data_IF_786165075474
#
_entry.id   IF_786165075474
#
_cell.length_a   1.000
_cell.length_b   1.000
_cell.length_c   1.000
_cell.angle_alpha   90.00
_cell.angle_beta   90.00
_cell.angle_gamma   90.00
#
_symmetry.space_group_name_H-M   'P 1'
#
loop_
_entity.id
_entity.type
_entity.pdbx_description
1 polymer ?
#
# COMPACT_ATOMS: atom_id res chain seq x y z
N UNK A 1 -29.22 -0.86 -6.40
CA UNK A 1 -29.28 -0.45 -4.87
C UNK A 1 -28.60 -1.96 -4.25
N UNK A 2 -26.76 -1.27 -3.42
CA UNK A 2 -26.12 -2.49 -2.32
C UNK A 2 -26.97 -2.41 -1.77
N UNK A 3 -27.18 -4.42 -1.76
CA UNK A 3 -27.60 -5.11 -0.68
C UNK A 3 -26.43 -5.53 0.68
N UNK A 4 -26.85 -5.12 2.11
CA UNK A 4 -26.02 -5.88 2.39
C UNK A 4 -25.98 -7.35 2.96
N UNK A 5 -24.38 -7.55 2.69
CA UNK A 5 -23.87 -9.11 3.07
C UNK A 5 -23.67 -9.70 4.23
N UNK A 6 -24.36 -10.39 5.00
CA UNK A 6 -24.02 -10.45 6.10
C UNK A 6 -22.67 -11.47 6.32
N UNK A 7 -22.48 -12.21 5.25
CA UNK A 7 -21.31 -12.95 5.17
C UNK A 7 -19.89 -12.09 4.52
N UNK A 8 -19.93 -11.11 3.82
CA UNK A 8 -19.34 -10.35 3.34
C UNK A 8 -18.91 -9.47 4.96
N UNK A 9 -19.44 -8.95 5.29
CA UNK A 9 -19.49 -8.24 6.57
C UNK A 9 -18.70 -9.05 7.31
N UNK A 10 -18.93 -10.57 7.70
CA UNK A 10 -18.32 -11.18 8.58
C UNK A 10 -16.74 -11.76 8.46
N UNK A 11 -16.63 -12.12 7.00
CA UNK A 11 -15.45 -12.18 6.88
C UNK A 11 -14.54 -10.89 6.67
N UNK A 12 -14.83 -9.88 6.45
CA UNK A 12 -14.18 -8.57 7.11
C UNK A 12 -13.75 -8.59 8.66
N UNK A 13 -15.22 -8.13 9.65
CA UNK A 13 -15.00 -8.33 10.97
C UNK A 13 -13.87 -9.12 11.53
N UNK A 14 -14.06 -10.78 10.60
CA UNK A 14 -12.70 -11.38 11.24
C UNK A 14 -11.41 -10.86 10.95
N UNK A 15 -11.20 -10.49 9.70
CA UNK A 15 -10.10 -9.73 9.07
C UNK A 15 -9.61 -9.16 9.95
N UNK A 16 -9.87 -7.68 9.96
CA UNK A 16 -9.89 -6.65 11.39
C UNK A 16 -9.64 -6.89 12.24
N UNK A 17 -9.95 -7.99 13.02
CA UNK A 17 -10.28 -8.03 14.11
C UNK A 17 -8.61 -8.96 14.74
N UNK A 18 -8.43 -10.05 12.93
CA UNK A 18 -7.01 -10.41 13.55
C UNK A 18 -5.87 -9.45 13.23
N UNK A 19 -6.26 -8.78 11.92
CA UNK A 19 -4.82 -7.48 11.97
C UNK A 19 -4.91 -6.57 13.70
N UNK A 20 -5.87 -6.81 14.25
CA UNK A 20 -5.90 -5.69 15.16
C UNK A 20 -5.53 -6.80 16.75
N UNK A 21 -4.82 -8.23 16.27
CA UNK A 21 -4.26 -9.10 17.52
C UNK A 21 -4.98 -9.65 18.19
N UNK A 22 -6.66 -8.80 18.14
CA UNK A 22 -7.62 -9.60 18.88
C UNK A 22 -7.66 -11.00 18.54
N UNK A 23 -8.12 -11.86 19.99
CA UNK A 23 -9.12 -12.98 19.82
C UNK A 23 -10.51 -12.46 19.71
N UNK A 24 -11.52 -13.91 19.46
CA UNK A 24 -12.72 -13.65 19.42
C UNK A 24 -13.52 -13.78 20.80
N UNK A 25 -12.59 -14.15 22.07
CA UNK A 25 -12.86 -13.91 23.59
C UNK A 25 -12.94 -12.29 23.62
N UNK A 26 -11.79 -11.81 23.23
CA UNK A 26 -11.52 -10.51 23.99
C UNK A 26 -12.51 -9.49 22.89
N UNK A 27 -12.62 -10.15 21.80
CA UNK A 27 -13.31 -9.24 21.28
C UNK A 27 -15.29 -8.98 21.64
N UNK A 28 -15.08 -10.56 21.93
CA UNK A 28 -16.86 -10.57 23.15
C UNK A 28 -17.23 -10.32 24.77
N UNK A 29 -15.52 -10.03 25.07
CA UNK A 29 -15.48 -9.68 26.37
C UNK A 29 -15.79 -8.10 26.03
N UNK A 30 -15.29 -7.54 25.07
CA UNK A 30 -15.63 -5.97 24.95
C UNK A 30 -16.72 -5.43 24.87
N UNK A 31 -17.77 -6.73 24.00
CA UNK A 31 -18.98 -6.69 23.33
C UNK A 31 -20.23 -6.80 24.43
N UNK A 32 -19.49 -7.54 25.71
CA UNK A 32 -20.18 -8.10 26.35
C UNK A 32 -21.43 -9.06 26.16
N UNK A 33 -20.74 -10.07 24.96
CA UNK A 33 -21.34 -11.52 24.74
C UNK A 33 -20.76 -12.68 24.74
N UNK A 34 -21.02 -13.41 24.53
CA UNK A 34 -20.43 -14.79 24.13
C UNK A 34 -19.54 -15.24 23.21
N UNK A 35 -18.18 -15.75 22.98
CA UNK A 35 -17.45 -15.81 21.92
C UNK A 35 -18.27 -16.51 21.00
N UNK A 36 -19.30 -17.48 20.96
CA UNK A 36 -20.53 -18.24 20.07
C UNK A 36 -20.94 -16.82 19.45
N UNK A 37 -21.37 -15.87 19.53
CA UNK A 37 -21.92 -14.69 19.49
C UNK A 37 -21.12 -14.08 17.78
N UNK A 38 -19.56 -14.28 18.58
CA UNK A 38 -18.59 -13.12 17.60
C UNK A 38 -18.35 -14.58 16.47
N UNK A 39 -18.31 -15.40 17.00
CA UNK A 39 -18.23 -16.58 15.55
C UNK A 39 -19.31 -17.04 14.53
N UNK A 40 -20.75 -16.12 15.29
CA UNK A 40 -21.51 -16.17 14.45
C UNK A 40 -21.95 -15.00 13.33
N UNK A 41 -21.29 -13.55 14.03
CA UNK A 41 -21.44 -12.12 13.36
C UNK A 41 -19.99 -13.00 12.38
N UNK A 42 -18.59 -13.42 12.53
CA UNK A 42 -17.74 -13.92 11.58
C UNK A 42 -18.56 -14.23 10.33
N UNK A 43 -19.13 -15.33 10.46
CA UNK A 43 -19.94 -16.15 9.65
C UNK A 43 -21.17 -15.94 8.97
N UNK A 44 -21.56 -14.58 9.63
CA UNK A 44 -22.67 -14.19 8.29
C UNK A 44 -23.81 -14.32 8.72
N UNK A 45 -24.31 -15.29 9.93
CA UNK A 45 -25.24 -16.33 10.92
C UNK A 45 -25.77 -15.06 11.59
N UNK A 46 -25.69 -13.99 11.78
CA UNK A 46 -26.52 -12.98 12.53
C UNK A 46 -25.40 -11.61 12.30
N UNK A 47 -26.39 -10.70 12.36
CA UNK A 47 -25.75 -9.39 12.34
C UNK A 47 -26.18 -8.50 13.37
N UNK A 48 -24.36 -8.01 13.99
CA UNK A 48 -24.45 -6.82 14.99
C UNK A 48 -25.60 -6.25 14.93
N UNK A 49 -26.01 -5.68 16.66
CA UNK A 49 -26.53 -4.26 16.53
C UNK A 49 -25.60 -2.97 16.13
N UNK A 50 -25.71 -1.26 15.66
CA UNK A 50 -25.06 -0.63 15.64
C UNK A 50 -23.86 -0.32 16.36
N UNK A 51 -24.58 -0.49 18.06
CA UNK A 51 -24.26 -0.16 18.79
C UNK A 51 -23.05 -0.88 19.25
N UNK A 52 -23.37 -2.54 18.80
CA UNK A 52 -22.03 -3.59 18.58
C UNK A 52 -20.88 -2.79 17.86
N UNK A 53 -21.42 -2.43 16.47
CA UNK A 53 -20.57 -2.36 15.37
C UNK A 53 -19.84 -0.85 16.10
N UNK A 54 -20.27 0.05 16.97
CA UNK A 54 -19.07 1.16 16.97
C UNK A 54 -18.49 0.46 18.04
N UNK A 55 -18.85 -0.20 19.15
CA UNK A 55 -17.36 -0.75 20.01
C UNK A 55 -16.73 -1.94 19.17
N UNK A 56 -17.13 -2.26 18.48
CA UNK A 56 -15.97 -3.32 17.68
C UNK A 56 -15.38 -2.25 16.73
N UNK A 57 -15.74 -1.61 16.07
CA UNK A 57 -14.87 -0.48 15.87
C UNK A 57 -13.37 0.19 16.52
N UNK A 58 -13.97 0.69 17.80
CA UNK A 58 -13.21 1.41 18.68
C UNK A 58 -12.06 0.84 19.05
N UNK A 59 -12.47 -0.84 19.39
CA UNK A 59 -11.54 -2.29 19.87
C UNK A 59 -10.67 -2.38 18.92
N UNK A 60 -11.23 -2.35 17.67
CA UNK A 60 -9.93 -2.93 16.77
C UNK A 60 -9.48 -1.63 16.04
N UNK A 61 -9.98 -0.29 16.49
CA UNK A 61 -9.44 1.09 16.38
C UNK A 61 -9.38 1.05 14.28
N UNK A 62 -10.21 0.97 14.13
CA UNK A 62 -11.03 0.99 12.68
C UNK A 62 -12.29 2.20 12.42
N UNK A 63 -12.18 2.51 11.23
CA UNK A 63 -13.41 3.21 10.76
C UNK A 63 -14.30 2.32 10.10
N UNK A 64 -15.37 2.56 10.61
CA UNK A 64 -16.49 1.53 10.13
C UNK A 64 -16.72 1.24 8.83
N UNK A 65 -16.50 2.13 8.17
CA UNK A 65 -16.22 1.89 6.47
C UNK A 65 -15.74 0.46 6.35
N UNK A 66 -14.46 -0.03 6.81
CA UNK A 66 -14.06 -1.16 6.90
C UNK A 66 -14.81 -2.48 6.89
N UNK A 67 -15.68 -2.27 8.11
CA UNK A 67 -16.65 -3.50 8.07
C UNK A 67 -17.57 -3.13 6.91
N UNK A 68 -18.20 -2.36 6.39
CA UNK A 68 -19.41 -2.06 5.34
C UNK A 68 -18.80 -2.04 3.74
N UNK A 69 -17.57 -1.96 3.93
CA UNK A 69 -16.90 -0.85 2.49
C UNK A 69 -17.50 -2.19 1.46
N UNK A 70 -19.06 -1.93 1.04
CA UNK A 70 -19.19 -2.28 -0.62
C UNK A 70 -19.39 -1.25 -1.32
N UNK A 71 -18.43 -0.34 -1.08
CA UNK A 71 -17.32 0.51 -2.15
C UNK A 71 -16.93 -0.50 -3.94
N UNK A 72 -17.54 -0.78 -4.38
CA UNK A 72 -17.15 -1.02 -5.55
C UNK A 72 -15.82 -0.31 -5.69
N UNK A 73 -14.94 -1.85 -5.15
CA UNK A 73 -13.36 -1.20 -5.46
C UNK A 73 -13.46 -0.86 -7.22
N UNK A 74 -13.12 0.99 -7.01
CA UNK A 74 -12.81 0.90 -7.90
C UNK A 74 -11.61 -0.04 -9.17
N UNK A 75 -11.25 -0.61 -8.36
CA UNK A 75 -10.55 -1.52 -9.01
C UNK A 75 -11.55 -2.54 -9.69
N UNK A 76 -11.62 -2.53 -11.27
CA UNK A 76 -12.32 -3.58 -12.02
C UNK A 76 -11.13 -4.82 -11.90
N UNK A 77 -11.65 -6.16 -11.76
CA UNK A 77 -10.80 -7.18 -11.40
C UNK A 77 -10.33 -7.63 -12.59
N UNK A 78 -10.29 -6.89 -13.28
CA UNK A 78 -9.04 -6.93 -15.07
C UNK A 78 -8.36 -6.46 -14.86
N UNK A 79 -8.17 -5.04 -13.84
CA UNK A 79 -6.90 -4.94 -14.23
C UNK A 79 -6.04 -4.88 -12.81
N UNK A 80 -6.87 -5.63 -11.77
CA UNK A 80 -5.86 -5.96 -10.44
C UNK A 80 -5.16 -7.48 -10.73
N UNK A 81 -4.30 -7.32 -11.57
CA UNK A 81 -3.23 -8.44 -11.10
C UNK A 81 -1.98 -8.38 -11.01
N UNK A 82 -1.09 -9.55 -9.99
CA UNK A 82 0.58 -9.68 -9.82
C UNK A 82 0.96 -9.67 -11.34
N UNK A 83 1.66 -8.51 -11.57
CA UNK A 83 2.06 -8.70 -12.98
C UNK A 83 3.52 -8.85 -12.63
N UNK A 84 3.90 -8.93 -11.65
CA UNK A 84 5.46 -9.51 -11.03
C UNK A 84 5.49 -10.74 -10.68
N UNK A 85 4.92 -11.44 -10.64
CA UNK A 85 4.86 -13.11 -10.39
C UNK A 85 5.37 -13.86 -8.91
N UNK A 86 5.64 -12.56 -8.25
CA UNK A 86 6.18 -13.17 -7.09
C UNK A 86 5.68 -12.67 -5.93
N UNK A 87 5.89 -12.85 -4.47
CA UNK A 87 4.90 -12.83 -3.54
C UNK A 87 5.55 -11.55 -2.82
N UNK A 88 7.10 -11.26 -3.01
CA UNK A 88 7.75 -10.19 -2.15
C UNK A 88 8.78 -9.50 -3.39
N UNK A 89 8.96 -7.70 -3.03
CA UNK A 89 9.18 -6.72 -3.96
C UNK A 89 10.43 -6.34 -3.01
N UNK A 90 11.16 -5.41 -3.27
CA UNK A 90 11.87 -4.79 -2.30
C UNK A 90 11.88 -3.65 -3.14
N UNK A 91 11.43 -1.77 -2.27
CA UNK A 91 12.07 -0.98 -3.14
C UNK A 91 13.20 -0.22 -2.56
N UNK A 92 13.45 0.68 -3.20
CA UNK A 92 15.02 1.32 -2.67
C UNK A 92 14.64 3.16 -3.02
N UNK A 93 14.70 3.52 -2.75
CA UNK A 93 14.46 5.25 -2.59
C UNK A 93 15.27 6.27 -2.01
N UNK A 94 15.38 7.27 -2.18
CA UNK A 94 16.33 8.07 -1.33
C UNK A 94 15.34 9.17 -1.14
N UNK A 95 15.52 9.26 0.47
CA UNK A 95 14.51 10.59 1.18
C UNK A 95 15.41 11.09 1.61
N UNK A 96 14.96 12.37 2.66
CA UNK A 96 15.30 13.41 3.06
C UNK A 96 14.63 13.47 4.20
N UNK A 97 15.48 13.72 5.30
CA UNK A 97 14.67 13.81 6.74
C UNK A 97 14.93 15.06 6.99
N UNK A 98 12.90 15.68 7.32
CA UNK A 98 12.62 16.74 7.55
C UNK A 98 13.59 17.60 8.26
N UNK A 99 13.83 17.10 9.73
CA UNK A 99 14.48 17.76 11.09
C UNK A 99 16.07 17.93 10.50
N UNK A 100 16.66 17.68 9.99
CA UNK A 100 18.02 17.08 9.80
C UNK A 100 18.24 17.52 8.15
N UNK A 101 17.59 18.02 6.93
CA UNK A 101 18.21 18.06 5.90
C UNK A 101 19.12 17.02 5.19
N UNK A 102 19.87 15.99 6.03
CA UNK A 102 20.32 14.69 5.22
C UNK A 102 19.31 14.09 4.76
N UNK A 103 20.14 13.81 3.56
CA UNK A 103 19.44 12.31 2.14
C UNK A 103 20.06 10.77 3.03
N UNK A 104 18.78 10.18 2.86
CA UNK A 104 19.21 8.65 3.03
C UNK A 104 18.53 8.01 2.30
N UNK A 105 19.40 6.90 1.89
CA UNK A 105 18.79 5.71 1.43
C UNK A 105 17.93 4.96 1.98
N UNK A 106 16.80 4.59 1.51
CA UNK A 106 15.70 4.14 2.04
C UNK A 106 15.10 3.29 1.83
N UNK A 107 15.28 2.01 2.24
CA UNK A 107 14.16 0.22 1.45
C UNK A 107 13.29 0.26 2.46
N UNK A 108 12.33 -0.81 1.61
CA UNK A 108 11.29 -1.22 1.91
C UNK A 108 11.02 -2.23 1.54
N UNK A 109 9.76 -3.26 2.13
CA UNK A 109 9.35 -4.77 1.71
C UNK A 109 8.18 -4.00 1.07
N UNK A 110 7.79 -4.68 -0.39
CA UNK A 110 6.08 -4.56 -0.97
C UNK A 110 5.99 -5.97 -0.65
N UNK A 111 5.02 -6.86 0.04
CA UNK A 111 4.41 -8.14 0.34
C UNK A 111 3.25 -8.33 -0.36
N UNK A 112 3.26 -9.16 -1.58
CA UNK A 112 2.00 -9.01 -2.37
C UNK A 112 1.03 -10.29 -2.09
N UNK A 113 -0.16 -10.20 -1.43
CA UNK A 113 -1.69 -11.18 -1.80
C UNK A 113 -1.97 -10.96 -2.86
N UNK A 114 -2.11 -12.22 -3.09
CA UNK A 114 -3.78 -12.28 -3.98
C UNK A 114 -4.54 -12.73 -3.56
N UNK A 115 -5.92 -12.15 -4.15
CA UNK A 115 -7.03 -12.27 -3.49
C UNK A 115 -8.01 -12.95 -4.96
N UNK A 116 -9.05 -13.49 -4.65
CA UNK A 116 -10.05 -13.85 -5.80
C UNK A 116 -10.13 -12.26 -6.77
N UNK A 117 -10.19 -11.40 -5.80
CA UNK A 117 -11.08 -9.98 -6.82
C UNK A 117 -9.39 -8.81 -6.65
N UNK A 118 -8.98 -9.37 -6.28
CA UNK A 118 -8.07 -7.86 -6.11
C UNK A 118 -6.73 -8.53 -5.73
N UNK A 119 -5.43 -8.03 -5.77
CA UNK A 119 -4.55 -8.16 -5.27
C UNK A 119 -3.55 -6.98 -3.98
N UNK A 120 -3.86 -7.48 -2.86
CA UNK A 120 -3.33 -6.40 -1.77
C UNK A 120 -2.04 -6.46 -2.15
N UNK A 121 -1.43 -4.99 -1.68
CA UNK A 121 -0.07 -4.72 -1.15
C UNK A 121 0.58 -4.42 0.11
N UNK A 122 1.14 -4.79 0.82
CA UNK A 122 1.49 -4.37 2.23
C UNK A 122 2.67 -3.66 2.05
N UNK A 123 3.28 -2.53 2.46
CA UNK A 123 4.47 -1.60 2.13
C UNK A 123 5.33 -2.24 3.88
N UNK A 124 6.19 -2.83 4.31
CA UNK A 124 6.51 -3.09 5.16
C UNK A 124 8.17 -2.50 5.72
N UNK A 125 7.94 -2.05 6.49
CA UNK A 125 9.56 -1.85 7.48
C UNK A 125 10.12 -2.96 7.10
N UNK A 126 12.31 -2.71 6.33
CA UNK A 126 12.74 -3.65 5.89
C UNK A 126 12.97 -4.31 7.23
N UNK A 127 13.10 -3.51 7.94
CA UNK A 127 14.09 -4.68 9.63
C UNK A 127 13.22 -5.13 10.34
N UNK A 128 11.94 -4.49 10.46
CA UNK A 128 11.31 -5.20 11.53
C UNK A 128 9.97 -5.58 10.84
N UNK A 129 9.63 -5.57 9.82
CA UNK A 129 8.34 -6.45 8.86
C UNK A 129 7.15 -6.09 9.53
N UNK A 130 7.14 -4.43 9.99
CA UNK A 130 6.00 -3.94 10.69
C UNK A 130 5.25 -3.34 9.26
N UNK A 131 3.41 -3.71 8.97
CA UNK A 131 3.06 -2.87 7.93
C UNK A 131 3.41 -1.54 7.92
N UNK A 132 3.54 -0.54 7.56
CA UNK A 132 4.02 1.00 7.57
C UNK A 132 2.33 1.40 6.38
N UNK A 133 2.01 0.77 5.10
CA UNK A 133 0.63 1.12 4.91
C UNK A 133 -0.02 -0.32 4.33
N UNK A 134 -0.87 -0.06 3.54
CA UNK A 134 -1.34 -1.43 3.19
C UNK A 134 -2.39 -0.72 2.14
N UNK A 135 -2.45 -1.59 0.81
CA UNK A 135 -2.84 -0.70 -0.28
C UNK A 135 -3.63 -1.73 -1.64
N UNK A 136 -3.17 -1.49 -2.90
CA UNK A 136 -3.47 -2.65 -3.72
C UNK A 136 -3.22 -2.15 -4.76
N UNK A 137 -3.01 -3.54 -5.91
CA UNK A 137 -2.01 -3.24 -6.95
C UNK A 137 -2.64 -3.07 -8.13
N UNK A 138 -3.29 -2.11 -9.12
CA UNK A 138 -3.30 -1.81 -10.28
C UNK A 138 -2.10 -1.80 -11.78
N UNK A 139 -2.81 -3.05 -12.98
CA UNK A 139 -1.94 -3.02 -13.47
C UNK A 139 -2.80 -2.21 -15.19
N UNK A 140 -2.08 -1.42 -15.95
CA UNK A 140 -2.40 -1.90 -17.09
C UNK A 140 -1.93 -2.49 -18.19
N UNK A 141 -2.42 -3.15 -18.83
CA UNK A 141 -2.23 -4.03 -19.60
C UNK A 141 -0.86 -4.56 -20.23
N UNK A 142 0.32 -4.59 -19.75
CA UNK A 142 1.96 -4.49 -19.54
C UNK A 142 2.72 -3.57 -19.93
N UNK A 143 2.57 -2.62 -19.24
CA UNK A 143 3.22 -1.25 -19.40
C UNK A 143 3.38 -0.48 -18.04
N UNK A 144 2.14 -0.46 -17.38
CA UNK A 144 2.48 0.13 -15.55
C UNK A 144 1.68 -0.58 -15.22
N UNK A 145 1.96 -0.49 -13.66
CA UNK A 145 1.76 -0.92 -12.43
C UNK A 145 1.53 -0.07 -11.35
N UNK A 146 0.45 0.51 -10.38
CA UNK A 146 -0.11 1.66 -9.82
C UNK A 146 -0.37 0.62 -8.56
N UNK A 147 0.41 1.17 -7.17
CA UNK A 147 0.48 0.55 -6.04
C UNK A 147 -0.20 1.73 -5.11
N UNK A 148 -1.45 1.67 -4.73
CA UNK A 148 -2.12 2.09 -4.31
C UNK A 148 -2.40 2.04 -2.90
N UNK A 149 -1.45 2.64 -2.00
CA UNK A 149 -1.50 3.13 -0.58
C UNK A 149 -2.34 3.36 0.33
N UNK A 150 -3.06 3.04 1.17
CA UNK A 150 -3.77 4.17 2.46
C UNK A 150 -3.28 4.09 3.90
N UNK A 151 -2.87 4.63 4.31
CA UNK A 151 -3.07 4.45 5.86
C UNK A 151 -3.57 5.53 6.53
N UNK A 152 -4.53 5.22 7.60
CA UNK A 152 -5.20 6.09 8.42
C UNK A 152 -4.14 6.17 9.89
N UNK A 153 -4.34 6.98 10.40
CA UNK A 153 -3.75 7.11 11.75
C UNK A 153 -4.45 8.01 12.68
N UNK A 154 -5.53 7.14 13.43
CA UNK A 154 -6.38 7.89 14.24
C UNK A 154 -6.22 8.85 15.37
N UNK A 155 -5.19 8.18 16.02
CA UNK A 155 -4.34 9.61 17.11
C UNK A 155 -3.73 10.99 16.60
N UNK A 156 -3.92 11.00 15.32
CA UNK A 156 -3.40 12.25 14.85
C UNK A 156 -4.31 12.92 13.72
N UNK A 157 -5.87 12.23 13.76
CA UNK A 157 -6.73 12.50 12.57
C UNK A 157 -5.67 12.53 10.90
N UNK A 158 -4.42 11.80 11.00
CA UNK A 158 -3.78 12.09 9.91
C UNK A 158 -3.78 10.60 8.91
N UNK A 159 -4.49 11.17 7.58
CA UNK A 159 -4.75 9.93 6.34
C UNK A 159 -3.17 10.42 5.54
N UNK A 160 -2.85 9.31 5.00
CA UNK A 160 -1.43 9.20 4.65
C UNK A 160 -2.02 7.90 3.18
N UNK A 161 -1.78 8.59 2.00
CA UNK A 161 -1.82 8.08 1.16
C UNK A 161 -0.68 7.85 0.23
N UNK A 162 0.02 7.14 -0.52
CA UNK A 162 1.45 6.85 -1.63
C UNK A 162 0.82 6.06 -2.46
N UNK A 163 1.39 6.63 -3.33
CA UNK A 163 0.89 5.80 -4.58
C UNK A 163 2.54 5.55 -5.32
N UNK A 164 2.65 4.37 -5.79
CA UNK A 164 4.03 4.11 -6.65
C UNK A 164 3.39 3.26 -7.85
N UNK A 165 3.93 3.80 -9.00
CA UNK A 165 3.84 4.17 -10.27
C UNK A 165 5.35 3.07 -11.03
N UNK A 166 5.34 2.10 -11.24
CA UNK A 166 6.47 1.04 -11.88
C UNK A 166 6.07 0.86 -13.37
N UNK A 167 7.49 1.06 -14.28
CA UNK A 167 7.22 0.99 -15.42
C UNK A 167 7.40 -0.51 -15.43
N UNK A 168 6.95 -1.26 -16.31
CA UNK A 168 6.94 -2.97 -15.89
C UNK A 168 7.63 -3.63 -17.58
N UNK A 169 7.54 -2.39 -18.73
CA UNK A 169 8.25 -2.70 -20.12
C UNK A 169 9.66 -2.55 -19.96
N UNK A 170 10.01 -2.13 -18.82
CA UNK A 170 11.81 -1.59 -18.83
C UNK A 170 12.04 -2.19 -18.41
N UNK A 171 12.14 -4.34 -17.90
CA UNK A 171 12.39 -4.96 -16.67
C UNK A 171 13.60 -5.22 -17.24
N UNK A 172 14.92 -4.28 -16.29
CA UNK A 172 16.54 -4.49 -16.44
C UNK A 172 16.80 -5.83 -15.64
N UNK A 173 17.20 -7.00 -15.56
CA UNK A 173 17.00 -8.06 -14.76
C UNK A 173 16.85 -8.30 -13.82
N UNK A 174 15.56 -7.81 -13.63
CA UNK A 174 14.84 -8.25 -12.23
C UNK A 174 14.84 -6.68 -11.30
N UNK A 175 15.15 -5.46 -11.85
CA UNK A 175 15.10 -3.99 -11.12
C UNK A 175 14.19 -3.79 -12.51
N UNK A 176 13.34 -2.61 -11.97
CA UNK A 176 12.38 -1.71 -12.72
C UNK A 176 12.24 -0.31 -11.91
N UNK A 177 12.17 0.63 -12.76
CA UNK A 177 12.27 2.25 -12.05
C UNK A 177 10.67 2.16 -12.25
N UNK A 178 10.52 3.27 -11.16
CA UNK A 178 9.21 3.63 -10.72
C UNK A 178 9.47 4.97 -9.87
N UNK A 179 7.68 5.54 -9.44
CA UNK A 179 7.82 7.11 -8.79
C UNK A 179 7.60 6.67 -7.86
N UNK A 180 7.80 7.04 -6.86
CA UNK A 180 6.97 7.23 -5.36
C UNK A 180 6.20 8.63 -4.98
N UNK A 181 5.25 8.62 -5.27
CA UNK A 181 4.50 9.74 -5.11
C UNK A 181 3.68 9.75 -3.35
N UNK A 182 4.12 10.49 -2.48
CA UNK A 182 3.78 10.53 -1.34
C UNK A 182 3.77 11.85 -0.43
N UNK A 183 3.07 11.90 0.24
CA UNK A 183 2.95 13.18 1.07
C UNK A 183 3.87 13.09 2.77
N UNK A 184 5.00 14.18 2.68
CA UNK A 184 5.99 14.33 3.64
C UNK A 184 5.38 14.37 5.53
N UNK A 185 6.35 14.70 5.78
CA UNK A 185 5.64 15.00 7.52
C UNK A 185 4.69 16.43 7.46
N UNK A 186 5.11 17.32 6.85
CA UNK A 186 4.44 18.20 6.68
C UNK A 186 3.04 18.15 5.55
N UNK A 187 2.35 17.71 4.95
CA UNK A 187 1.75 16.96 4.11
C UNK A 187 1.82 17.96 2.71
N UNK A 188 3.12 18.14 2.63
CA UNK A 188 3.66 18.64 1.66
C UNK A 188 3.64 17.39 0.54
N UNK A 189 2.76 17.59 -0.86
CA UNK A 189 3.20 15.86 -1.87
C UNK A 189 4.57 16.11 -2.55
N UNK A 190 5.19 15.23 -2.74
CA UNK A 190 6.52 14.97 -3.50
C UNK A 190 6.67 13.91 -4.39
N UNK A 191 7.17 13.68 -5.23
CA UNK A 191 7.27 12.92 -6.38
C UNK A 191 9.08 12.15 -6.28
N UNK A 192 8.82 11.30 -5.95
CA UNK A 192 11.14 10.49 -6.37
C UNK A 192 10.85 9.35 -6.72
N UNK A 193 12.25 9.21 -7.54
CA UNK A 193 12.12 8.10 -8.30
C UNK A 193 12.55 7.40 -7.02
N UNK A 194 11.83 5.89 -7.35
CA UNK A 194 12.38 4.62 -7.01
C UNK A 194 12.59 3.79 -7.70
N UNK A 195 13.78 2.59 -7.17
CA UNK A 195 14.01 1.22 -7.85
C UNK A 195 13.04 0.38 -7.50
N UNK A 196 12.50 -0.47 -8.04
CA UNK A 196 11.68 -1.95 -7.57
C UNK A 196 12.56 -3.13 -7.89
N UNK A 197 12.91 -4.33 -7.00
CA UNK A 197 13.54 -5.23 -7.32
C UNK A 197 12.83 -6.35 -7.05
N UNK A 198 12.64 -7.52 -7.55
CA UNK A 198 12.19 -8.80 -7.24
C UNK A 198 13.04 -9.50 -5.86
N UNK A 199 14.38 -9.20 -5.85
CA UNK A 199 15.25 -9.50 -4.99
C UNK A 199 15.80 -8.36 -3.99
N UNK A 200 16.27 -9.23 -2.98
CA UNK A 200 17.02 -8.31 -2.14
C UNK A 200 18.37 -7.92 -2.39
N UNK A 201 18.74 -6.47 -2.90
CA UNK A 201 19.92 -6.08 -3.37
C UNK A 201 20.68 -5.18 -2.00
N UNK A 202 21.44 -4.64 -2.29
CA UNK A 202 22.60 -3.57 -1.88
C UNK A 202 22.54 -2.56 -2.68
N UNK A 203 22.21 -1.28 -1.71
CA UNK A 203 22.44 0.25 -2.24
C UNK A 203 24.03 -0.03 -3.17
N UNK A 204 24.41 -0.07 -4.29
CA UNK A 204 25.22 -0.04 -4.81
C UNK A 204 25.29 1.09 -5.57
N UNK A 205 26.59 1.69 -6.28
CA UNK A 205 26.47 3.16 -6.87
C UNK A 205 25.40 3.13 -7.88
N UNK A 206 25.37 1.83 -8.59
CA UNK A 206 24.54 2.14 -9.67
C UNK A 206 23.12 1.97 -9.20
N UNK A 207 22.41 1.45 -7.94
CA UNK A 207 21.12 2.15 -8.07
C UNK A 207 21.45 3.45 -7.40
N UNK A 208 21.98 3.88 -6.69
CA UNK A 208 22.15 5.41 -6.26
C UNK A 208 22.37 6.66 -7.57
N UNK A 209 22.90 6.16 -8.34
CA UNK A 209 22.78 6.89 -9.73
C UNK A 209 21.10 6.44 -10.20
N UNK A 210 20.50 5.61 -10.35
CA UNK A 210 19.42 5.34 -10.96
C UNK A 210 18.24 6.23 -10.51
N UNK A 211 18.26 6.47 -8.79
CA UNK A 211 17.84 7.23 -7.88
C UNK A 211 18.23 8.92 -8.11
N UNK A 212 18.78 9.53 -9.10
CA UNK A 212 18.97 10.99 -9.13
C UNK A 212 18.79 11.49 -10.07
N UNK A 213 17.98 12.33 -9.65
CA UNK A 213 17.29 13.31 -10.83
C UNK A 213 18.22 13.79 -11.99
N UNK A 214 17.87 13.68 -13.24
CA UNK A 214 19.14 13.52 -14.22
C UNK A 214 18.94 15.48 -14.45
N UNK A 215 20.19 15.87 -15.75
CA UNK A 215 19.83 17.37 -15.38
C UNK A 215 18.89 17.60 -16.82
N UNK A 216 18.17 16.09 -17.78
CA UNK A 216 17.53 16.25 -19.11
C UNK A 216 16.00 16.70 -18.10
N UNK A 217 16.10 15.84 -17.09
CA UNK A 217 14.64 15.62 -15.98
C UNK A 217 14.16 17.37 -15.22
N UNK A 218 15.44 17.96 -14.97
CA UNK A 218 15.44 19.23 -14.57
C UNK A 218 15.07 19.81 -15.25
N UNK A 219 15.60 20.18 -16.75
CA UNK A 219 15.54 21.02 -17.79
C UNK A 219 14.06 21.05 -18.14
N UNK A 220 13.44 19.74 -18.31
CA UNK A 220 11.73 19.59 -19.12
C UNK A 220 11.24 20.22 -17.84
N UNK A 221 11.63 20.15 -16.16
CA UNK A 221 10.38 21.13 -15.22
C UNK A 221 10.73 22.70 -15.99
N UNK A 222 11.91 23.08 -16.00
CA UNK A 222 12.07 24.34 -15.99
C UNK A 222 11.91 25.50 -17.61
N UNK A 223 11.70 24.20 -18.64
CA UNK A 223 11.33 25.00 -20.04
C UNK A 223 9.43 24.35 -20.07
N UNK A 224 8.89 23.37 -19.31
CA UNK A 224 7.58 23.07 -19.35
C UNK A 224 6.47 23.21 -18.87
N UNK A 225 7.04 23.61 -17.47
CA UNK A 225 6.30 23.91 -16.35
C UNK A 225 5.85 22.73 -15.63
N UNK A 226 6.51 21.56 -16.31
CA UNK A 226 6.15 20.32 -15.53
C UNK A 226 7.22 19.29 -15.27
N UNK A 227 6.55 18.69 -14.38
CA UNK A 227 7.34 17.71 -13.43
C UNK A 227 7.11 16.47 -14.07
N UNK A 228 8.17 15.80 -14.84
CA UNK A 228 8.35 14.37 -14.89
C UNK A 228 9.13 13.82 -14.98
N UNK A 229 9.07 12.46 -14.07
CA UNK A 229 10.20 11.85 -13.77
C UNK A 229 10.25 10.30 -15.27
N UNK A 230 11.62 10.98 -16.02
CA UNK A 230 11.38 9.41 -17.14
C UNK A 230 11.69 8.15 -16.21
N UNK A 231 11.30 7.08 -16.98
CA UNK A 231 11.55 6.16 -15.83
C UNK A 231 11.61 5.08 -17.42
N UNK A 232 11.62 5.70 -18.34
CA UNK A 232 11.65 5.09 -20.13
C UNK A 232 13.38 4.54 -20.47
N UNK A 233 13.91 5.55 -19.76
CA UNK A 233 15.48 5.94 -20.42
C UNK A 233 16.22 4.09 -20.28
N UNK A 234 16.51 3.69 -20.96
CA UNK A 234 17.74 2.37 -21.12
C UNK A 234 19.08 3.50 -21.54
N UNK A 235 19.38 4.30 -21.94
CA UNK A 235 20.43 4.57 -22.62
C UNK A 235 21.49 4.97 -21.99
N UNK A 236 20.96 5.70 -20.53
CA UNK A 236 22.43 5.59 -19.60
C UNK A 236 23.05 4.55 -18.65
N UNK A 237 22.95 2.98 -19.45
CA UNK A 237 23.84 2.09 -18.93
C UNK A 237 23.95 1.01 -19.73
N UNK A 238 24.34 1.61 -21.02
CA UNK A 238 25.84 0.92 -21.70
C UNK A 238 26.53 2.06 -21.90
N UNK A 239 27.78 1.74 -20.90
CA UNK A 239 28.72 2.41 -20.61
C UNK A 239 30.04 1.70 -19.82
#
# INVERSE_FOLDING_TARGET
MAIFDEKDFGVRLRNERKKAGLSQENLAYALNVTKSTISRFEKGFTSPTPKQIAIMCNEMNINVNRLFDNSEKIVNKENSKNVFKTNMLYMYYKGIYPTTKKTAFLKFKLEIIEHSEIVEVNLLDFNTNKIYMTGYMLSDNNNTCDMIFENYKPNNNKYEVGIITVNISNNMDNLMLGVLRATNSQNIPNDRKCVISKNNIEFTNEIKELLKVTDAEKVNFCENDCWYIDITNKEDFEG
#
